data_IF_082459455963
#
_entry.id   IF_082459455963
#
_cell.length_a   1.000
_cell.length_b   1.000
_cell.length_c   1.000
_cell.angle_alpha   90.00
_cell.angle_beta   90.00
_cell.angle_gamma   90.00
#
_symmetry.space_group_name_H-M   'P 1'
#
loop_
_entity.id
_entity.type
_entity.pdbx_description
1 polymer ?
#
# COMPACT_ATOMS: atom_id res chain seq x y z
N UNK A 1 27.61 -16.05 -21.40
CA UNK A 1 26.51 -16.63 -19.99
C UNK A 1 26.37 -15.91 -18.64
N UNK A 2 24.95 -15.19 -18.55
CA UNK A 2 24.21 -14.42 -17.76
C UNK A 2 24.92 -12.87 -17.59
N UNK A 3 24.19 -11.81 -18.11
CA UNK A 3 24.17 -10.55 -17.09
C UNK A 3 24.02 -11.07 -15.99
N UNK A 4 24.43 -10.47 -15.14
CA UNK A 4 23.73 -10.45 -13.33
C UNK A 4 22.69 -9.19 -14.26
N UNK A 5 21.12 -8.66 -14.33
CA UNK A 5 20.93 -8.00 -14.34
C UNK A 5 19.90 -8.13 -12.76
N UNK A 6 21.10 -6.96 -11.99
CA UNK A 6 20.87 -6.37 -10.60
C UNK A 6 19.23 -6.47 -11.06
N UNK A 7 17.98 -6.90 -10.46
CA UNK A 7 17.36 -6.81 -10.49
C UNK A 7 17.09 -5.97 -8.64
N UNK A 8 17.30 -4.60 -8.88
CA UNK A 8 16.79 -4.15 -7.73
C UNK A 8 15.44 -4.10 -6.93
N UNK A 9 15.37 -5.49 -6.43
CA UNK A 9 14.10 -5.87 -5.73
C UNK A 9 13.56 -4.70 -5.25
N UNK A 10 12.63 -4.13 -6.38
CA UNK A 10 12.20 -2.85 -6.05
C UNK A 10 11.52 -3.01 -4.58
N UNK A 11 12.35 -2.47 -3.38
CA UNK A 11 12.04 -2.56 -2.22
C UNK A 11 10.95 -1.38 -1.68
N UNK A 12 10.04 -2.33 -1.79
CA UNK A 12 8.42 -1.51 -1.28
C UNK A 12 8.28 -1.31 -0.19
N UNK A 13 8.14 -0.27 0.67
CA UNK A 13 7.32 -0.10 2.05
C UNK A 13 5.81 -0.10 1.76
N UNK A 14 5.40 -0.86 3.15
CA UNK A 14 3.68 -0.57 3.06
C UNK A 14 3.49 -0.09 4.48
N UNK A 15 2.29 0.47 4.47
CA UNK A 15 1.62 1.07 5.67
C UNK A 15 -0.30 0.94 5.60
N UNK A 16 -0.32 0.63 6.49
CA UNK A 16 -1.57 0.30 6.31
C UNK A 16 -2.92 0.96 7.63
N UNK A 17 -3.69 1.43 7.19
CA UNK A 17 -4.22 3.34 8.38
C UNK A 17 -5.33 3.08 7.84
N UNK A 18 -6.32 3.44 9.41
CA UNK A 18 -7.72 3.25 9.40
C UNK A 18 -7.94 4.79 9.55
N UNK A 19 -9.00 5.19 8.39
CA UNK A 19 -9.69 6.76 8.39
C UNK A 19 -10.73 6.51 8.42
N UNK A 20 -11.40 7.70 8.98
CA UNK A 20 -13.01 8.36 9.23
C UNK A 20 -13.87 7.73 8.24
N UNK A 21 -13.06 8.30 7.02
CA UNK A 21 -13.79 8.28 4.83
C UNK A 21 -13.68 6.87 4.40
N UNK A 22 -12.94 5.91 4.85
CA UNK A 22 -13.03 4.75 5.00
C UNK A 22 -12.02 4.10 5.87
N UNK A 23 -12.52 2.64 6.09
CA UNK A 23 -11.97 2.10 7.66
C UNK A 23 -10.92 1.90 7.24
N UNK A 24 -10.25 1.40 6.44
CA UNK A 24 -8.57 0.91 5.63
C UNK A 24 -7.98 1.51 4.51
N UNK A 25 -7.53 2.25 4.42
CA UNK A 25 -6.49 2.91 3.20
C UNK A 25 -5.03 1.77 3.48
N UNK A 26 -4.38 1.58 2.61
CA UNK A 26 -2.91 0.89 2.11
C UNK A 26 -2.48 1.59 1.41
N UNK A 27 -1.10 2.37 2.11
CA UNK A 27 -0.28 3.01 1.24
C UNK A 27 0.78 2.60 0.83
N UNK A 28 1.50 2.78 -0.13
CA UNK A 28 3.20 2.01 -0.58
C UNK A 28 3.90 3.19 -1.34
N UNK A 29 5.17 2.81 -0.57
CA UNK A 29 6.12 4.11 -1.57
C UNK A 29 6.84 2.85 -1.86
N UNK A 30 7.99 3.65 -2.72
CA UNK A 30 9.39 2.57 -2.98
C UNK A 30 10.33 3.28 -2.24
N UNK A 31 11.22 2.93 -1.69
CA UNK A 31 12.71 3.03 -1.03
C UNK A 31 13.04 4.17 -1.46
N UNK A 32 13.31 4.62 -2.96
CA UNK A 32 13.96 5.43 -4.12
C UNK A 32 13.29 6.68 -4.16
N UNK A 33 12.29 6.81 -4.16
CA UNK A 33 11.12 7.91 -4.18
C UNK A 33 10.78 8.65 -2.83
N UNK A 34 10.81 7.76 -1.89
CA UNK A 34 10.22 8.14 -0.72
C UNK A 34 8.83 8.87 -0.61
N UNK A 35 8.16 8.57 -1.67
CA UNK A 35 6.76 9.06 -1.85
C UNK A 35 5.79 8.45 -1.44
N UNK A 36 4.75 8.34 -0.95
CA UNK A 36 3.68 7.74 -0.18
C UNK A 36 2.34 7.42 -1.43
N UNK A 37 1.88 6.52 -1.52
CA UNK A 37 1.17 6.40 -2.59
C UNK A 37 0.05 5.40 -2.21
N UNK A 38 -1.36 6.30 -2.10
CA UNK A 38 -2.76 5.01 -2.42
C UNK A 38 -2.45 3.62 -2.82
N UNK A 39 -2.69 2.84 -2.41
CA UNK A 39 -2.81 1.30 -3.13
C UNK A 39 -3.82 0.63 -3.35
N UNK A 40 -4.31 0.38 -2.13
CA UNK A 40 -6.20 0.01 -1.87
C UNK A 40 -6.96 0.67 -0.57
N UNK A 41 -7.63 0.73 -1.19
CA UNK A 41 -9.01 1.56 -0.43
C UNK A 41 -10.13 0.53 0.05
N UNK A 42 -10.06 -0.05 1.31
CA UNK A 42 -11.95 -0.54 1.31
C UNK A 42 -12.48 -0.20 2.87
N UNK A 43 -13.84 0.29 2.43
CA UNK A 43 -14.72 0.26 3.58
C UNK A 43 -15.20 -1.62 4.16
N UNK A 44 -15.80 -1.38 5.55
CA UNK A 44 -16.44 -2.51 6.03
C UNK A 44 -17.67 -2.17 6.27
N UNK A 45 -18.65 -2.40 5.68
CA UNK A 45 -20.01 -2.01 5.94
C UNK A 45 -20.72 -2.72 7.14
N UNK A 46 -20.82 -1.69 7.77
CA UNK A 46 -21.62 -1.74 9.14
C UNK A 46 -22.99 -1.86 8.90
N UNK A 47 -22.90 -3.44 9.14
CA UNK A 47 -24.09 -3.86 9.09
C UNK A 47 -25.14 -2.70 10.47
N UNK A 48 -26.30 -2.14 9.53
CA UNK A 48 -27.43 -1.23 10.28
C UNK A 48 -27.70 -2.77 11.15
N UNK A 49 -28.11 -2.69 12.46
CA UNK A 49 -28.46 -3.22 13.02
C UNK A 49 -30.00 -2.71 13.29
N UNK A 50 -30.70 -3.01 12.90
CA UNK A 50 -32.19 -2.27 13.43
C UNK A 50 -33.33 -3.39 13.85
#
# INVERSE_FOLDING_TARGET
MSNPTTASSKAYRYELVHSDGADFVAYQRRREDGLWQTFATWMIPRAICT
#
